data_IF_550945901189
#
_entry.id   IF_550945901189
#
_cell.length_a   1.000
_cell.length_b   1.000
_cell.length_c   1.000
_cell.angle_alpha   90.00
_cell.angle_beta   90.00
_cell.angle_gamma   90.00
#
_symmetry.space_group_name_H-M   'P 1'
#
loop_
_entity.id
_entity.type
_entity.pdbx_description
1 polymer ?
#
# COMPACT_ATOMS: atom_id res chain seq x y z
N UNK A 1 14.39 17.06 -9.29
CA UNK A 1 13.28 17.07 -8.60
C UNK A 1 12.32 16.97 -9.60
N UNK A 2 11.53 15.90 -9.99
CA UNK A 2 10.48 15.45 -11.02
C UNK A 2 9.06 16.66 -11.30
N UNK A 3 9.04 17.58 -11.14
CA UNK A 3 7.76 17.90 -11.56
C UNK A 3 6.32 16.96 -11.84
N UNK A 4 5.41 16.55 -10.93
CA UNK A 4 4.44 15.42 -11.18
C UNK A 4 3.45 16.38 -12.25
N UNK A 5 3.00 15.82 -13.03
CA UNK A 5 1.93 16.48 -14.06
C UNK A 5 0.70 15.53 -13.65
N UNK A 6 -0.09 16.90 -13.65
CA UNK A 6 -1.54 16.48 -13.09
C UNK A 6 -2.33 16.31 -14.48
N UNK A 7 -3.03 14.55 -14.39
CA UNK A 7 -4.19 14.80 -15.25
C UNK A 7 -5.36 14.78 -15.23
N UNK A 8 -6.33 15.10 -15.60
CA UNK A 8 -7.87 15.24 -15.91
C UNK A 8 -8.71 14.45 -16.70
N UNK A 9 -9.87 13.64 -16.50
CA UNK A 9 -10.39 12.81 -17.24
C UNK A 9 -10.72 12.98 -19.00
N UNK A 10 -10.19 12.78 -19.79
CA UNK A 10 -10.13 12.84 -20.92
C UNK A 10 -9.42 12.22 -21.67
N UNK A 11 -8.76 12.58 -22.96
CA UNK A 11 -7.98 12.04 -24.26
C UNK A 11 -6.12 11.71 -23.25
N UNK A 12 -6.11 12.54 -22.62
CA UNK A 12 -4.70 12.53 -22.10
C UNK A 12 -4.80 11.25 -20.88
N UNK A 13 -5.55 11.26 -20.20
CA UNK A 13 -5.51 10.06 -19.17
C UNK A 13 -5.56 9.20 -19.97
N UNK A 14 -6.66 8.96 -20.79
CA UNK A 14 -6.87 7.55 -21.34
C UNK A 14 -5.81 6.46 -22.07
N UNK A 15 -4.96 8.06 -22.87
CA UNK A 15 -3.74 7.65 -23.83
C UNK A 15 -3.02 7.13 -22.43
N UNK A 16 -3.05 7.84 -21.53
CA UNK A 16 -1.92 7.40 -20.55
C UNK A 16 -2.30 5.52 -20.29
N UNK A 17 -3.54 5.31 -19.68
CA UNK A 17 -3.57 3.91 -19.14
C UNK A 17 -3.96 3.31 -20.14
N UNK A 18 -4.35 3.44 -21.63
CA UNK A 18 -3.99 2.66 -22.56
C UNK A 18 -2.69 2.27 -22.95
N UNK A 19 -1.41 2.99 -23.22
CA UNK A 19 0.02 2.91 -22.98
C UNK A 19 -0.07 2.11 -21.91
N UNK A 20 0.06 2.00 -21.18
CA UNK A 20 0.32 1.70 -19.84
C UNK A 20 -0.24 0.07 -19.57
N UNK A 21 -0.92 -0.25 -19.76
CA UNK A 21 -2.10 -1.40 -19.79
C UNK A 21 -1.37 -2.43 -21.00
N UNK A 22 -1.70 -1.51 -22.30
CA UNK A 22 -0.32 -2.27 -23.30
C UNK A 22 1.03 -2.91 -22.73
N UNK A 23 1.53 -2.31 -22.33
CA UNK A 23 2.88 -2.61 -22.01
C UNK A 23 3.27 -3.86 -20.97
N UNK A 24 1.56 -4.49 -19.94
CA UNK A 24 2.30 -5.56 -19.27
C UNK A 24 1.19 -6.57 -19.44
N UNK A 25 0.06 -6.53 -20.20
CA UNK A 25 -1.14 -7.57 -20.46
C UNK A 25 -1.27 -8.39 -21.74
N UNK A 26 -1.34 -9.69 -21.75
CA UNK A 26 -1.63 -10.13 -22.76
C UNK A 26 -3.18 -10.08 -23.35
N UNK A 27 -3.86 -8.44 -22.91
CA UNK A 27 -4.93 -8.63 -23.12
C UNK A 27 -5.27 -8.36 -24.86
N UNK A 28 -6.05 -8.34 -25.43
CA UNK A 28 -6.73 -7.64 -26.91
C UNK A 28 -6.62 -6.35 -27.02
N UNK A 29 -5.99 -5.51 -27.94
CA UNK A 29 -6.54 -4.21 -27.81
C UNK A 29 -8.15 -3.45 -27.44
N UNK A 30 -9.12 -4.22 -27.69
CA UNK A 30 -10.26 -4.38 -27.58
C UNK A 30 -10.39 -3.88 -25.61
N UNK A 31 -10.07 -5.12 -25.26
CA UNK A 31 -10.18 -5.34 -23.92
C UNK A 31 -9.45 -3.86 -23.51
N UNK A 32 -8.27 -3.78 -23.70
CA UNK A 32 -6.98 -2.84 -23.17
C UNK A 32 -7.87 -1.18 -23.32
N UNK A 33 -8.57 -0.85 -24.70
CA UNK A 33 -9.25 0.51 -25.06
C UNK A 33 -10.20 0.31 -23.60
N UNK A 34 -11.44 -1.08 -23.46
CA UNK A 34 -12.68 -0.57 -22.88
C UNK A 34 -12.07 0.02 -21.47
N UNK A 35 -11.19 -1.02 -20.61
CA UNK A 35 -10.46 -0.37 -19.83
C UNK A 35 -9.64 0.57 -19.44
N UNK A 36 -9.18 1.01 -20.34
CA UNK A 36 -8.44 2.21 -19.99
C UNK A 36 -9.53 3.69 -20.51
N UNK A 37 -11.07 3.48 -20.57
CA UNK A 37 -11.96 4.34 -21.07
C UNK A 37 -12.73 4.24 -19.31
N UNK A 38 -12.81 3.03 -18.90
CA UNK A 38 -13.53 2.36 -17.41
C UNK A 38 -13.06 3.25 -16.60
N UNK A 39 -11.71 2.99 -16.77
CA UNK A 39 -10.33 3.78 -15.48
C UNK A 39 -10.58 5.35 -15.88
N UNK A 40 -10.94 5.55 -17.09
CA UNK A 40 -10.88 7.31 -17.32
C UNK A 40 -11.95 7.88 -16.81
N UNK A 41 -12.97 7.66 -17.04
CA UNK A 41 -14.45 7.66 -16.28
C UNK A 41 -14.51 7.60 -14.80
N UNK A 42 -13.75 6.56 -14.14
CA UNK A 42 -13.86 6.32 -12.77
C UNK A 42 -12.87 7.69 -12.09
N UNK A 43 -12.04 7.99 -12.62
CA UNK A 43 -10.63 8.96 -11.76
C UNK A 43 -10.72 10.11 -12.17
N UNK A 44 -11.41 11.28 -11.07
CA UNK A 44 -11.95 12.73 -11.11
C UNK A 44 -10.32 12.99 -11.42
N UNK A 45 -8.76 12.85 -10.81
CA UNK A 45 -7.72 13.58 -11.09
C UNK A 45 -6.68 12.63 -11.18
N UNK A 46 -5.61 12.45 -11.72
CA UNK A 46 -4.57 11.93 -10.94
C UNK A 46 -3.51 12.56 -11.76
N UNK A 47 -2.47 12.46 -10.78
CA UNK A 47 -0.91 12.87 -10.66
C UNK A 47 -0.36 12.05 -11.39
N UNK A 48 0.80 12.08 -12.16
CA UNK A 48 1.44 11.26 -13.44
C UNK A 48 3.13 11.75 -12.63
N UNK A 49 3.80 10.91 -12.53
CA UNK A 49 5.24 11.77 -12.06
C UNK A 49 5.91 11.04 -13.45
N UNK A 50 6.86 11.74 -14.16
CA UNK A 50 7.65 11.53 -15.10
C UNK A 50 8.97 10.90 -14.60
N UNK A 51 8.71 9.80 -14.33
CA UNK A 51 10.44 9.34 -13.48
C UNK A 51 10.77 9.00 -15.31
N UNK A 52 12.70 9.93 -15.32
CA UNK A 52 13.11 9.37 -16.21
C UNK A 52 13.36 8.14 -16.24
N UNK A 53 13.60 7.21 -17.35
CA UNK A 53 13.35 6.71 -17.60
C UNK A 53 15.85 5.60 -17.32
N UNK A 54 16.21 6.49 -16.11
CA UNK A 54 17.18 6.05 -15.30
C UNK A 54 16.87 4.98 -14.26
N UNK A 55 16.55 3.77 -15.42
CA UNK A 55 16.88 2.13 -14.65
C UNK A 55 17.75 1.99 -16.13
N UNK A 56 18.75 1.60 -16.75
CA UNK A 56 19.22 0.52 -17.87
C UNK A 56 18.76 -0.88 -16.85
N UNK A 57 17.19 -0.82 -17.80
CA UNK A 57 16.94 -2.50 -17.25
C UNK A 57 18.36 -3.27 -17.86
N UNK A 58 19.52 -3.48 -17.54
CA UNK A 58 20.30 -4.19 -17.53
C UNK A 58 20.24 -5.35 -17.38
N UNK A 59 19.73 -6.52 -18.40
CA UNK A 59 19.59 -7.74 -18.37
C UNK A 59 21.26 -8.63 -17.49
N UNK A 60 20.91 -8.22 -16.23
CA UNK A 60 21.62 -8.96 -15.10
C UNK A 60 21.29 -8.92 -14.23
N UNK A 61 20.13 -9.34 -13.29
CA UNK A 61 20.59 -9.70 -11.90
C UNK A 61 19.21 -10.85 -11.68
N UNK A 62 19.40 -12.06 -12.94
CA UNK A 62 18.96 -13.29 -12.11
C UNK A 62 20.04 -13.82 -11.31
N UNK A 63 19.58 -13.44 -9.63
CA UNK A 63 20.69 -13.56 -8.72
C UNK A 63 20.18 -12.96 -7.70
N UNK A 64 19.02 -13.13 -7.42
CA UNK A 64 18.49 -13.24 -6.14
C UNK A 64 16.96 -13.54 -5.95
N UNK A 65 16.67 -14.77 -6.53
CA UNK A 65 15.91 -15.99 -6.16
C UNK A 65 15.60 -16.18 -4.85
N UNK A 66 15.90 -15.67 -3.31
CA UNK A 66 15.00 -16.43 -2.39
C UNK A 66 14.58 -15.57 -1.28
N UNK A 67 14.19 -14.43 -1.21
CA UNK A 67 14.09 -13.81 -0.30
C UNK A 67 12.60 -13.39 -0.41
N UNK A 68 11.71 -13.44 -2.03
CA UNK A 68 10.33 -13.17 -2.10
C UNK A 68 9.79 -14.14 -1.66
N UNK A 69 9.71 -15.46 -1.67
CA UNK A 69 8.64 -16.85 -1.57
C UNK A 69 8.76 -16.62 -0.06
N UNK A 70 9.53 -16.27 1.26
CA UNK A 70 9.29 -16.49 2.37
C UNK A 70 8.20 -15.38 2.73
N UNK A 71 8.36 -14.17 2.52
CA UNK A 71 6.95 -12.78 2.44
C UNK A 71 5.69 -13.26 1.97
N UNK A 72 5.87 -13.65 1.09
CA UNK A 72 4.64 -14.00 0.13
C UNK A 72 3.93 -15.27 0.97
N UNK A 73 4.72 -16.23 1.21
CA UNK A 73 4.27 -17.79 1.77
C UNK A 73 4.52 -17.61 3.50
N UNK A 74 4.47 -16.49 4.04
CA UNK A 74 4.36 -15.84 5.78
C UNK A 74 2.90 -15.58 5.55
N UNK A 75 2.83 -14.66 4.52
CA UNK A 75 1.49 -14.02 4.00
C UNK A 75 -0.09 -15.01 3.70
N UNK A 76 0.40 -16.14 2.96
CA UNK A 76 -0.37 -17.16 2.24
C UNK A 76 -0.84 -18.11 3.55
N UNK A 77 -0.29 -18.27 4.67
CA UNK A 77 -0.46 -18.93 5.97
C UNK A 77 -2.11 -18.63 7.09
N UNK A 78 -1.98 -17.62 7.03
CA UNK A 78 -3.45 -16.75 7.31
C UNK A 78 -4.23 -16.72 5.87
N UNK A 79 -5.17 -17.97 6.15
CA UNK A 79 -6.11 -18.12 4.78
C UNK A 79 -6.91 -17.06 4.45
N UNK A 80 -7.37 -16.17 5.64
CA UNK A 80 -8.32 -15.25 5.73
C UNK A 80 -7.85 -13.89 6.14
N UNK A 81 -6.56 -13.32 5.99
CA UNK A 81 -6.27 -12.41 6.71
C UNK A 81 -5.92 -11.16 5.93
N UNK A 82 -6.02 -10.17 5.96
CA UNK A 82 -6.11 -9.21 4.78
C UNK A 82 -5.36 -7.75 5.99
N UNK A 83 -4.30 -7.77 5.93
CA UNK A 83 -3.43 -6.29 6.62
C UNK A 83 -3.77 -5.08 6.62
N UNK A 84 -4.39 -4.83 4.93
CA UNK A 84 -5.12 -3.70 4.60
C UNK A 84 -6.27 -3.05 4.66
N UNK A 85 -7.24 -4.48 5.66
CA UNK A 85 -8.73 -4.16 5.60
C UNK A 85 -8.68 -2.60 6.67
N UNK A 86 -8.18 -2.01 6.92
CA UNK A 86 -8.55 -0.96 7.62
C UNK A 86 -7.05 -0.17 7.72
N UNK A 87 -6.44 0.89 8.01
CA UNK A 87 -5.79 1.91 8.46
C UNK A 87 -5.65 2.26 9.40
N UNK A 88 -4.11 1.98 10.23
CA UNK A 88 -4.65 2.49 11.59
C UNK A 88 -4.39 3.81 12.01
N UNK A 89 -3.64 4.59 10.87
CA UNK A 89 -3.52 6.06 11.19
C UNK A 89 -5.45 6.67 10.81
N UNK A 90 -6.15 6.54 9.19
CA UNK A 90 -7.24 7.18 9.76
C UNK A 90 -8.13 6.43 10.86
N UNK A 91 -8.27 5.35 10.93
CA UNK A 91 -9.18 4.92 12.29
C UNK A 91 -8.72 5.67 13.27
N UNK A 92 -7.25 5.68 13.80
CA UNK A 92 -6.98 6.86 14.80
C UNK A 92 -7.69 8.24 14.78
N UNK A 93 -7.56 8.86 13.26
CA UNK A 93 -7.72 10.19 13.39
C UNK A 93 -9.64 10.62 13.15
N UNK A 94 -10.24 9.14 12.47
CA UNK A 94 -11.45 9.33 12.67
C UNK A 94 -12.51 8.99 14.12
N UNK A 95 -11.71 7.76 14.86
CA UNK A 95 -12.51 7.05 15.98
C UNK A 95 -11.19 7.09 17.16
N UNK A 96 -10.46 7.55 17.25
CA UNK A 96 -9.63 8.00 18.52
C UNK A 96 -8.52 6.16 18.66
N UNK A 97 -7.87 6.53 19.64
CA UNK A 97 -7.55 5.53 20.56
C UNK A 97 -8.20 4.61 20.77
N UNK A 98 -9.72 4.11 21.21
CA UNK A 98 -10.42 3.40 21.18
C UNK A 98 -10.87 2.47 20.36
N UNK A 99 -11.09 3.57 19.44
CA UNK A 99 -11.26 2.59 18.01
C UNK A 99 -10.77 2.22 17.45
N UNK A 100 -9.46 2.36 17.60
CA UNK A 100 -8.19 1.64 17.03
C UNK A 100 -8.06 0.37 17.70
N UNK A 101 -8.08 0.75 18.52
CA UNK A 101 -7.75 -0.66 19.58
C UNK A 101 -9.02 -1.56 19.55
N UNK A 102 -10.45 -1.46 19.36
CA UNK A 102 -11.43 -2.32 18.88
C UNK A 102 -11.20 -3.48 17.92
N UNK A 103 -10.17 -2.37 16.90
CA UNK A 103 -10.33 -3.37 15.41
C UNK A 103 -9.14 -3.77 15.60
N UNK A 104 -7.98 -3.73 16.62
CA UNK A 104 -6.79 -4.42 16.83
C UNK A 104 -7.37 -5.27 17.47
N UNK A 105 -8.31 -5.73 18.39
CA UNK A 105 -8.97 -6.66 18.98
C UNK A 105 -9.04 -7.87 18.19
N UNK A 106 -9.85 -7.50 16.66
CA UNK A 106 -10.80 -8.81 16.01
C UNK A 106 -8.97 -9.58 15.29
N UNK A 107 -7.86 -9.03 15.33
CA UNK A 107 -6.61 -9.82 15.03
C UNK A 107 -6.25 -10.69 16.44
N UNK A 108 -6.45 -11.56 15.85
CA UNK A 108 -6.56 -13.09 17.30
C UNK A 108 -4.69 -13.49 17.17
N UNK A 109 -4.23 -13.37 16.09
CA UNK A 109 -2.92 -14.00 16.28
C UNK A 109 -1.85 -13.49 16.32
N UNK A 110 -0.74 -13.13 17.14
CA UNK A 110 0.94 -12.57 16.99
C UNK A 110 0.87 -12.07 15.49
N UNK A 111 0.99 -13.21 14.51
CA UNK A 111 1.88 -13.26 13.44
C UNK A 111 1.22 -12.23 12.68
N UNK A 112 -0.47 -12.24 12.48
CA UNK A 112 -1.25 -11.35 11.86
C UNK A 112 -1.24 -9.63 12.30
N UNK A 113 -0.92 -9.73 13.31
CA UNK A 113 -0.62 -8.34 14.35
C UNK A 113 0.87 -7.57 13.95
N UNK A 114 1.77 -8.42 13.67
CA UNK A 114 2.63 -8.29 13.32
C UNK A 114 2.69 -7.80 11.67
N UNK A 115 2.30 -8.52 10.67
CA UNK A 115 1.73 -8.35 8.78
C UNK A 115 1.38 -7.14 8.69
N UNK A 116 0.49 -7.34 10.29
CA UNK A 116 -0.75 -5.83 9.82
C UNK A 116 0.48 -4.46 10.40
N UNK A 117 1.51 -4.68 11.48
CA UNK A 117 2.07 -3.41 11.76
C UNK A 117 3.04 -3.16 10.56
N UNK A 118 3.47 -3.96 10.21
CA UNK A 118 4.84 -4.05 9.07
C UNK A 118 4.02 -3.39 7.84
N UNK A 119 2.87 -3.68 7.28
CA UNK A 119 1.69 -3.50 5.79
C UNK A 119 1.76 -2.08 6.20
N UNK A 120 1.32 -1.52 7.49
CA UNK A 120 1.07 -0.18 7.40
C UNK A 120 2.58 0.65 8.23
N UNK A 121 3.66 0.21 7.68
CA UNK A 121 5.11 0.47 8.11
C UNK A 121 4.64 1.14 9.62
N UNK A 122 4.32 0.74 10.55
CA UNK A 122 3.86 1.18 12.38
C UNK A 122 5.23 0.09 12.80
N UNK A 123 6.09 1.02 13.14
CA UNK A 123 7.63 0.08 13.97
C UNK A 123 6.89 -0.49 15.08
N UNK A 124 6.90 -1.64 15.82
CA UNK A 124 6.53 -2.20 16.87
C UNK A 124 8.40 -3.47 16.97
N UNK A 125 8.52 -3.67 18.14
CA UNK A 125 9.41 -4.08 18.62
C UNK A 125 9.08 -5.85 18.58
N UNK A 126 10.34 -6.72 18.16
CA UNK A 126 10.26 -7.99 17.19
C UNK A 126 10.34 -8.95 19.08
N UNK A 127 10.72 -8.23 20.18
CA UNK A 127 10.47 -9.21 21.12
C UNK A 127 9.28 -9.29 22.13
N UNK A 128 8.58 -8.60 21.84
CA UNK A 128 7.25 -8.57 22.27
C UNK A 128 6.27 -9.73 21.82
N UNK A 129 6.16 -10.75 22.55
CA UNK A 129 5.27 -12.02 22.20
C UNK A 129 3.67 -11.72 22.32
N UNK A 130 3.20 -11.19 23.47
CA UNK A 130 2.03 -11.03 24.14
C UNK A 130 1.17 -10.03 22.94
N UNK A 131 -0.21 -10.79 22.94
CA UNK A 131 -1.17 -9.95 22.05
C UNK A 131 -1.78 -8.44 22.53
N UNK A 132 -1.79 -8.39 23.89
CA UNK A 132 -2.17 -7.22 24.20
C UNK A 132 -0.88 -6.35 24.04
N UNK A 133 0.40 -6.43 24.13
CA UNK A 133 1.76 -5.45 24.03
C UNK A 133 1.79 -4.99 23.18
N UNK A 134 1.54 -6.23 21.73
CA UNK A 134 1.60 -5.91 20.44
C UNK A 134 0.89 -4.88 19.91
N UNK A 135 -0.95 -5.13 20.34
CA UNK A 135 -1.87 -4.10 20.19
C UNK A 135 -1.33 -2.63 21.06
N UNK A 136 -1.05 -2.63 21.86
CA UNK A 136 -0.40 -1.22 22.48
C UNK A 136 0.49 -0.63 21.71
N UNK A 137 1.80 -1.45 21.15
CA UNK A 137 2.57 -0.51 20.61
C UNK A 137 2.24 -0.30 19.10
N UNK A 138 1.61 -1.20 18.33
CA UNK A 138 0.81 -0.34 17.26
C UNK A 138 0.08 0.37 17.68
N UNK A 139 -1.07 0.90 18.56
CA UNK A 139 -1.71 2.15 19.06
C UNK A 139 -0.73 3.37 19.52
N UNK A 140 0.57 3.17 20.19
CA UNK A 140 1.70 4.38 20.24
C UNK A 140 2.39 4.85 19.05
N UNK A 141 2.77 3.68 17.79
CA UNK A 141 3.67 4.14 17.01
C UNK A 141 2.50 5.08 15.76
N UNK A 142 1.58 4.41 15.94
CA UNK A 142 0.63 5.29 14.90
C UNK A 142 0.07 6.52 15.71
N UNK A 143 0.05 6.92 16.83
CA UNK A 143 -0.31 7.97 17.51
C UNK A 143 1.30 8.93 16.92
N UNK A 144 2.11 8.46 17.28
CA UNK A 144 3.40 9.37 17.18
C UNK A 144 3.28 9.69 15.46
N UNK A 145 2.85 8.80 14.97
CA UNK A 145 3.02 9.40 13.80
C UNK A 145 1.99 10.42 12.76
N UNK A 146 1.39 9.99 13.45
CA UNK A 146 0.16 11.19 13.16
C UNK A 146 0.58 12.71 14.02
N UNK A 147 1.57 12.41 14.89
CA UNK A 147 1.90 13.70 15.43
C UNK A 147 2.59 14.00 14.66
N UNK A 148 3.52 13.34 14.67
CA UNK A 148 5.00 14.06 13.20
C UNK A 148 4.36 14.21 11.97
N UNK A 149 3.45 13.96 11.32
CA UNK A 149 2.68 14.33 10.41
C UNK A 149 1.83 15.77 10.53
N UNK A 150 1.17 15.85 11.70
CA UNK A 150 0.89 17.32 12.14
C UNK A 150 1.85 18.00 12.27
N UNK A 151 2.94 17.62 12.70
CA UNK A 151 4.12 18.83 13.17
C UNK A 151 4.83 19.19 11.75
N UNK A 152 4.87 18.50 10.67
CA UNK A 152 5.17 18.68 9.89
C UNK A 152 4.75 19.49 8.48
N UNK A 153 3.24 19.79 9.06
CA UNK A 153 2.21 20.28 7.92
C UNK A 153 2.32 21.66 8.85
N UNK A 154 2.52 21.95 9.69
CA UNK A 154 2.43 23.23 10.66
C UNK A 154 3.81 24.50 10.72
#
# INVERSE_FOLDING_TARGET
>A
MSKGTQLWPGDKMRSFFSAHIRRETSLDDTAAERLAEALTKAVNRMLVWDMPDDVPRTEQAAAKGDAAPELAARHARAENFNPYLFSAIVVLAKQGRDGLSKRLQEIKTVENLRAFAEAQHVPVDAKLRRLDDIRKAIVAAAEQRLADRKAAAS
#
